data_IF_239842635837
#
_entry.id   IF_239842635837
#
_cell.length_a   1.000
_cell.length_b   1.000
_cell.length_c   1.000
_cell.angle_alpha   90.00
_cell.angle_beta   90.00
_cell.angle_gamma   90.00
#
_symmetry.space_group_name_H-M   'P 1'
#
loop_
_entity.id
_entity.type
_entity.pdbx_description
1 polymer ?
#
# COMPACT_ATOMS: atom_id res chain seq x y z
N UNK A 1 49.02 19.58 32.28
CA UNK A 1 48.21 19.07 33.28
C UNK A 1 46.86 19.69 32.75
N UNK A 2 46.22 18.89 31.35
CA UNK A 2 46.29 17.39 31.65
C UNK A 2 44.63 17.23 32.72
N UNK A 3 44.19 15.94 32.34
CA UNK A 3 43.10 14.95 32.51
C UNK A 3 41.33 15.49 32.13
N UNK A 4 41.02 15.51 31.07
CA UNK A 4 40.42 14.02 30.17
C UNK A 4 39.37 13.62 30.76
N UNK A 5 37.95 14.28 30.10
CA UNK A 5 37.34 12.44 30.22
C UNK A 5 36.54 12.26 28.98
N UNK A 6 36.55 10.62 28.27
CA UNK A 6 35.51 9.92 27.27
C UNK A 6 34.94 10.71 26.85
N UNK A 7 34.54 10.79 25.66
CA UNK A 7 33.02 10.55 24.78
C UNK A 7 33.30 9.50 23.90
N UNK A 8 32.76 8.13 24.49
CA UNK A 8 32.60 6.63 24.05
C UNK A 8 32.14 6.46 22.69
N UNK A 9 32.69 6.71 21.85
CA UNK A 9 31.90 6.38 20.18
C UNK A 9 31.45 5.00 20.47
N UNK A 10 30.27 4.77 20.60
CA UNK A 10 29.62 4.01 20.58
C UNK A 10 29.08 3.71 19.14
N UNK A 11 30.17 2.77 18.22
CA UNK A 11 29.77 1.79 16.92
C UNK A 11 29.11 1.01 17.48
N UNK A 12 27.92 1.25 17.04
CA UNK A 12 26.84 0.11 17.08
C UNK A 12 26.91 -0.82 15.79
N UNK A 13 28.01 -1.36 15.62
CA UNK A 13 27.60 -2.89 14.86
C UNK A 13 26.45 -2.66 13.92
N UNK A 14 26.78 -2.39 12.71
CA UNK A 14 25.27 -2.80 11.50
C UNK A 14 25.13 -4.11 11.00
N UNK A 15 24.05 -4.52 12.03
CA UNK A 15 24.25 -6.36 11.16
C UNK A 15 23.78 -6.26 9.58
N UNK A 16 25.15 -7.11 9.45
CA UNK A 16 25.01 -7.53 7.85
C UNK A 16 24.08 -7.92 7.23
N UNK A 17 22.92 -6.73 6.11
CA UNK A 17 21.57 -7.32 5.26
C UNK A 17 21.60 -6.86 4.12
N UNK A 18 21.96 -5.57 3.72
CA UNK A 18 21.74 -4.63 3.26
C UNK A 18 22.59 -4.45 2.15
N UNK A 19 22.37 -5.33 0.92
CA UNK A 19 23.58 -5.11 -0.35
C UNK A 19 22.94 -3.75 -0.76
N UNK A 20 24.44 -2.64 -1.20
CA UNK A 20 24.53 -1.49 -1.61
C UNK A 20 23.87 -1.92 -3.03
N UNK A 21 22.14 -1.87 -3.51
CA UNK A 21 21.91 -2.34 -4.80
C UNK A 21 21.60 -0.93 -5.40
N UNK A 22 22.32 0.12 -5.66
CA UNK A 22 22.78 1.14 -6.51
C UNK A 22 22.82 0.82 -7.97
N UNK A 23 21.72 -0.72 -8.29
CA UNK A 23 21.83 -1.15 -9.76
C UNK A 23 20.77 -0.09 -10.62
N UNK A 24 21.45 0.67 -11.82
CA UNK A 24 20.83 1.43 -12.72
C UNK A 24 19.42 1.20 -12.73
N UNK A 25 18.99 0.64 -12.74
CA UNK A 25 17.42 -0.32 -12.81
C UNK A 25 16.76 -0.98 -11.73
N UNK A 26 16.86 0.15 -10.55
CA UNK A 26 16.54 -0.24 -9.37
C UNK A 26 15.39 -0.40 -9.43
N UNK A 27 14.04 -0.95 -8.82
CA UNK A 27 12.70 -0.23 -8.58
C UNK A 27 12.81 1.08 -7.57
N UNK A 28 13.89 1.97 -6.68
CA UNK A 28 14.17 3.16 -6.45
C UNK A 28 14.37 3.86 -7.42
N UNK A 29 14.68 3.58 -8.27
CA UNK A 29 14.96 4.32 -10.06
C UNK A 29 13.72 4.77 -10.98
N UNK A 30 13.09 3.52 -10.84
CA UNK A 30 11.81 3.31 -11.32
C UNK A 30 11.02 5.12 -11.60
N UNK A 31 10.54 5.26 -13.08
CA UNK A 31 9.72 6.69 -13.03
C UNK A 31 8.75 6.87 -12.06
N UNK A 32 8.43 7.80 -11.30
CA UNK A 32 7.14 8.18 -10.49
C UNK A 32 6.73 9.51 -10.94
N UNK A 33 5.32 9.51 -10.74
CA UNK A 33 4.18 10.31 -11.10
C UNK A 33 2.48 9.18 -11.38
N UNK A 34 1.80 10.64 -11.47
CA UNK A 34 0.70 9.46 -11.97
C UNK A 34 0.16 8.45 -13.03
N UNK A 35 0.81 8.81 -13.91
CA UNK A 35 1.03 7.97 -15.31
C UNK A 35 1.45 6.44 -14.70
N UNK A 36 2.72 6.45 -14.15
CA UNK A 36 3.40 5.52 -13.43
C UNK A 36 2.14 4.54 -12.43
N UNK A 37 1.98 5.04 -11.62
CA UNK A 37 0.36 4.78 -11.11
C UNK A 37 0.01 3.91 -11.54
N UNK A 38 -0.74 4.54 -13.00
CA UNK A 38 -1.90 3.95 -13.62
C UNK A 38 -1.52 2.74 -14.61
N UNK A 39 -0.33 2.84 -14.80
CA UNK A 39 0.54 1.59 -15.64
C UNK A 39 0.37 0.62 -14.57
N UNK A 40 0.87 0.71 -13.31
CA UNK A 40 1.25 -0.31 -12.53
C UNK A 40 -0.02 -0.94 -12.10
N UNK A 41 -0.90 -0.42 -11.40
CA UNK A 41 -2.02 -0.32 -11.42
C UNK A 41 -2.98 -1.70 -11.89
N UNK A 42 -3.20 -1.19 -13.05
CA UNK A 42 -3.45 -1.87 -14.52
C UNK A 42 -2.60 -3.35 -14.54
N UNK A 43 -1.55 -3.41 -14.33
CA UNK A 43 -0.67 -4.48 -14.59
C UNK A 43 -0.91 -5.49 -13.33
N UNK A 44 -1.12 -4.84 -12.11
CA UNK A 44 -1.45 -6.07 -10.92
C UNK A 44 -3.01 -6.04 -10.93
N UNK A 45 -3.82 -5.21 -11.73
CA UNK A 45 -5.33 -5.69 -11.94
C UNK A 45 -5.47 -6.82 -12.81
N UNK A 46 -4.78 -7.18 -13.72
CA UNK A 46 -4.52 -8.18 -15.01
C UNK A 46 -3.75 -9.13 -14.74
N UNK A 47 -2.99 -9.35 -13.65
CA UNK A 47 -1.97 -10.22 -13.46
C UNK A 47 -2.50 -11.00 -12.94
N UNK A 48 -2.10 -12.73 -13.77
CA UNK A 48 -2.10 -13.86 -13.12
C UNK A 48 -1.04 -13.95 -11.33
N UNK A 49 -1.51 -14.08 -10.18
CA UNK A 49 -0.55 -13.78 -8.82
C UNK A 49 0.08 -15.00 -9.44
N UNK A 50 -0.32 -16.52 -9.66
CA UNK A 50 0.21 -17.73 -9.59
C UNK A 50 0.98 -18.57 -10.03
N UNK A 51 0.81 -17.16 -11.82
CA UNK A 51 2.36 -18.13 -12.69
C UNK A 51 3.29 -16.73 -12.45
N UNK A 52 4.29 -16.93 -13.74
CA UNK A 52 5.41 -16.50 -13.48
C UNK A 52 5.07 -15.21 -14.46
N UNK A 53 6.10 -13.80 -14.01
CA UNK A 53 5.45 -12.77 -14.77
C UNK A 53 5.83 -12.81 -15.95
N UNK A 54 5.02 -12.51 -17.07
CA UNK A 54 5.35 -12.34 -18.17
C UNK A 54 5.92 -11.17 -18.66
N UNK A 55 6.93 -11.63 -19.58
CA UNK A 55 7.94 -10.17 -19.79
C UNK A 55 7.50 -9.78 -21.21
N UNK A 56 6.61 -9.90 -21.60
CA UNK A 56 5.66 -9.34 -22.61
C UNK A 56 5.02 -8.54 -22.64
N UNK A 57 4.15 -8.67 -21.44
CA UNK A 57 3.26 -7.90 -20.37
C UNK A 57 3.73 -6.37 -19.93
N UNK A 58 5.35 -6.89 -19.28
CA UNK A 58 6.61 -6.38 -18.66
C UNK A 58 7.00 -5.05 -19.99
N UNK A 59 7.58 -5.71 -20.88
CA UNK A 59 7.52 -4.67 -21.90
C UNK A 59 6.87 -3.81 -22.47
N UNK A 60 5.57 -3.75 -22.68
CA UNK A 60 4.42 -3.14 -22.37
C UNK A 60 4.13 -1.56 -21.56
N UNK A 61 4.61 -2.95 -20.56
CA UNK A 61 4.60 -1.62 -19.10
C UNK A 61 6.04 -0.28 -19.04
N UNK A 62 7.14 -1.44 -19.84
CA UNK A 62 8.16 -0.31 -20.10
C UNK A 62 7.73 0.48 -21.34
N UNK A 63 7.46 0.06 -21.96
CA UNK A 63 7.00 1.10 -23.67
C UNK A 63 6.18 1.92 -23.21
N UNK A 64 5.07 1.89 -22.64
CA UNK A 64 3.83 2.69 -21.79
C UNK A 64 4.55 3.59 -20.93
N UNK A 65 6.00 3.30 -20.33
CA UNK A 65 6.35 4.81 -19.49
C UNK A 65 7.32 4.95 -20.63
N UNK A 66 7.53 5.10 -21.68
CA UNK A 66 9.05 5.72 -22.15
C UNK A 66 10.65 4.61 -21.98
N UNK A 67 10.06 3.83 -21.23
CA UNK A 67 11.95 3.08 -20.75
C UNK A 67 12.46 2.30 -21.90
N UNK A 68 13.94 2.29 -21.85
CA UNK A 68 14.67 1.51 -22.29
C UNK A 68 14.09 -0.28 -21.97
N UNK A 69 14.44 -0.83 -23.02
CA UNK A 69 14.75 -2.25 -23.11
C UNK A 69 15.62 -2.99 -21.78
N UNK A 70 16.33 -2.24 -21.42
CA UNK A 70 17.18 -2.74 -20.22
C UNK A 70 16.19 -3.13 -18.56
N UNK A 71 15.15 -2.01 -18.92
CA UNK A 71 14.25 -2.04 -17.98
C UNK A 71 13.43 -2.91 -17.25
N UNK A 72 13.33 -4.54 -18.65
CA UNK A 72 12.32 -5.29 -18.85
C UNK A 72 12.88 -5.94 -17.77
N UNK A 73 13.89 -6.79 -17.97
CA UNK A 73 13.89 -7.96 -16.66
C UNK A 73 14.18 -7.64 -15.03
N UNK A 74 14.50 -6.66 -14.92
CA UNK A 74 14.84 -5.97 -13.45
C UNK A 74 13.32 -5.17 -13.14
N UNK A 75 12.41 -5.11 -14.27
CA UNK A 75 11.04 -4.98 -13.65
C UNK A 75 10.21 -6.55 -13.40
N UNK A 76 10.64 -7.37 -14.30
CA UNK A 76 9.88 -8.69 -13.96
C UNK A 76 10.38 -9.65 -12.53
N UNK A 77 11.50 -8.59 -12.35
CA UNK A 77 12.36 -9.65 -11.13
C UNK A 77 11.45 -8.81 -9.68
N UNK A 78 11.21 -7.45 -10.22
CA UNK A 78 10.75 -6.26 -9.57
C UNK A 78 9.31 -6.86 -9.02
N UNK A 79 8.60 -7.55 -9.79
CA UNK A 79 7.07 -7.50 -10.26
C UNK A 79 6.91 -9.02 -9.34
N UNK A 80 7.64 -10.00 -9.37
CA UNK A 80 7.86 -11.29 -9.15
C UNK A 80 8.78 -10.71 -7.81
N UNK A 81 9.14 -10.28 -7.10
CA UNK A 81 9.35 -10.07 -5.97
C UNK A 81 7.90 -9.24 -4.85
N UNK A 82 7.17 -8.54 -5.98
CA UNK A 82 6.20 -8.11 -5.03
C UNK A 82 5.30 -9.04 -4.96
N UNK A 83 4.73 -10.38 -5.44
CA UNK A 83 4.01 -11.42 -5.54
C UNK A 83 4.40 -12.30 -4.36
N UNK A 84 5.60 -12.51 -4.41
CA UNK A 84 5.89 -13.48 -3.43
C UNK A 84 6.50 -13.11 -2.05
N UNK A 85 7.16 -11.49 -1.73
CA UNK A 85 6.94 -11.28 -0.32
C UNK A 85 5.96 -11.49 -0.04
N UNK A 86 5.80 -12.19 1.42
CA UNK A 86 5.16 -12.57 2.66
C UNK A 86 4.58 -10.64 3.02
N UNK A 87 3.06 -11.02 3.07
CA UNK A 87 2.39 -10.05 3.82
C UNK A 87 2.47 -9.84 5.13
N UNK A 88 3.30 -9.24 5.73
CA UNK A 88 3.16 -9.12 7.39
C UNK A 88 2.19 -9.16 8.29
N UNK A 89 2.08 -10.04 9.40
CA UNK A 89 0.78 -10.39 9.81
C UNK A 89 -0.48 -11.40 9.36
N UNK A 90 -0.46 -11.22 7.76
CA UNK A 90 -1.04 -12.05 7.30
C UNK A 90 -0.55 -13.67 7.12
N UNK A 91 0.57 -14.48 7.00
CA UNK A 91 1.36 -15.26 7.19
C UNK A 91 0.96 -16.23 5.41
N UNK A 92 0.91 -15.21 4.39
CA UNK A 92 1.02 -15.30 2.66
C UNK A 92 1.56 -14.15 1.56
N UNK A 93 1.62 -15.09 0.65
CA UNK A 93 1.80 -13.69 -0.50
C UNK A 93 0.88 -13.43 -1.33
N UNK A 94 1.06 -12.93 -2.46
CA UNK A 94 0.14 -12.66 -3.31
C UNK A 94 0.29 -13.75 -4.41
N UNK A 95 0.89 -14.11 -4.42
CA UNK A 95 1.30 -15.41 -5.37
C UNK A 95 1.02 -16.81 -5.06
N UNK A 96 -0.17 -17.11 -3.87
CA UNK A 96 -0.36 -18.27 -3.24
C UNK A 96 -2.25 -18.08 -3.80
N UNK A 97 -2.87 -16.72 -3.55
CA UNK A 97 -3.85 -16.56 -3.66
C UNK A 97 -4.86 -16.80 -4.81
N UNK A 98 -5.62 -17.52 -4.76
CA UNK A 98 -6.26 -18.13 -6.13
C UNK A 98 -7.17 -17.30 -6.76
N UNK A 99 -7.08 -17.42 -8.08
CA UNK A 99 -7.84 -16.37 -8.91
C UNK A 99 -9.23 -16.26 -8.26
N UNK A 100 -9.90 -17.58 -7.91
CA UNK A 100 -11.37 -17.24 -7.63
C UNK A 100 -11.76 -17.15 -6.42
N UNK A 101 -10.67 -16.71 -5.64
CA UNK A 101 -11.02 -15.73 -3.85
C UNK A 101 -10.14 -14.40 -4.59
N UNK A 102 -10.21 -13.62 -5.37
CA UNK A 102 -9.83 -12.49 -5.79
C UNK A 102 -10.84 -12.09 -6.56
N UNK A 103 -11.23 -10.68 -6.27
CA UNK A 103 -11.55 -9.73 -6.90
C UNK A 103 -10.84 -8.27 -6.64
N UNK A 104 -10.56 -7.86 -8.07
CA UNK A 104 -9.90 -6.83 -8.49
C UNK A 104 -10.79 -5.25 -8.57
N UNK A 105 -10.47 -4.26 -8.38
CA UNK A 105 -11.04 -2.69 -9.24
C UNK A 105 -12.45 -2.93 -8.33
N UNK A 106 -12.95 -3.49 -7.16
CA UNK A 106 -14.44 -3.04 -6.85
C UNK A 106 -14.81 -1.76 -6.11
N UNK A 107 -15.85 -1.61 -6.55
CA UNK A 107 -16.33 -0.44 -6.95
C UNK A 107 -17.23 -0.40 -5.74
N UNK A 108 -17.41 0.60 -5.06
CA UNK A 108 -18.25 1.49 -3.94
C UNK A 108 -18.93 2.43 -3.73
N UNK A 109 -20.09 2.65 -3.15
CA UNK A 109 -20.81 3.77 -2.91
C UNK A 109 -21.14 4.19 -1.39
N UNK A 110 -20.59 4.71 -0.59
CA UNK A 110 -21.29 4.86 0.98
C UNK A 110 -21.71 6.35 1.37
N UNK A 111 -23.23 5.76 1.21
CA UNK A 111 -23.75 7.30 1.09
C UNK A 111 -23.39 8.20 3.30
N UNK A 112 -23.08 9.22 2.85
CA UNK A 112 -23.22 10.29 4.08
C UNK A 112 -24.58 10.87 3.99
N UNK A 113 -25.15 11.05 5.41
CA UNK A 113 -26.51 11.34 5.75
C UNK A 113 -26.33 12.43 7.19
N UNK A 114 -25.06 12.43 7.99
CA UNK A 114 -24.78 13.17 8.79
C UNK A 114 -23.98 14.14 8.14
N UNK A 115 -24.43 15.72 8.39
CA UNK A 115 -23.20 16.53 7.94
C UNK A 115 -22.77 17.24 9.13
N UNK A 116 -23.52 17.25 10.68
CA UNK A 116 -22.32 17.36 11.61
C UNK A 116 -21.70 16.13 12.07
N UNK A 117 -21.50 14.84 11.56
CA UNK A 117 -20.39 14.22 11.88
C UNK A 117 -19.14 14.62 12.17
N UNK A 118 -18.61 15.41 11.51
CA UNK A 118 -17.48 15.32 11.02
C UNK A 118 -16.20 15.72 12.40
N UNK A 119 -16.86 16.58 13.10
CA UNK A 119 -16.74 16.83 14.86
C UNK A 119 -16.38 15.14 15.50
N UNK A 120 -17.52 14.52 15.42
CA UNK A 120 -17.16 13.37 16.32
C UNK A 120 -15.88 11.96 15.22
N UNK A 121 -16.30 11.94 13.87
CA UNK A 121 -15.12 11.34 13.32
C UNK A 121 -13.89 11.65 13.58
N UNK A 122 -13.85 13.16 13.69
CA UNK A 122 -12.59 13.70 14.43
C UNK A 122 -11.94 13.05 15.33
N UNK A 123 -13.06 12.99 16.46
CA UNK A 123 -12.37 12.60 17.92
C UNK A 123 -12.11 10.88 17.78
N UNK A 124 -13.34 9.98 16.94
CA UNK A 124 -13.37 8.69 16.73
C UNK A 124 -11.56 8.40 16.26
N UNK A 125 -11.41 9.09 15.50
CA UNK A 125 -10.19 9.18 14.39
C UNK A 125 -8.77 9.38 15.82
N UNK A 126 -8.95 10.20 16.58
CA UNK A 126 -8.24 10.90 17.33
C UNK A 126 -8.15 9.61 18.65
N UNK A 127 -9.29 9.43 18.72
CA UNK A 127 -9.08 7.83 20.00
C UNK A 127 -8.39 6.68 19.73
N UNK A 128 -8.74 6.25 18.02
CA UNK A 128 -8.42 4.63 17.81
C UNK A 128 -7.23 4.67 17.27
N UNK A 129 -7.65 5.83 15.87
CA UNK A 129 -6.17 5.60 15.08
C UNK A 129 -4.47 6.15 15.65
N UNK A 130 -3.41 5.01 16.23
CA UNK A 130 -2.31 5.90 16.47
C UNK A 130 -2.17 7.02 15.29
N UNK A 131 -2.12 6.55 13.85
CA UNK A 131 -1.57 7.99 13.01
C UNK A 131 -1.79 8.63 13.51
N UNK A 132 -3.44 8.91 13.63
CA UNK A 132 -4.48 10.11 13.34
C UNK A 132 -4.39 11.21 14.64
N UNK A 133 -3.97 10.12 16.07
CA UNK A 133 -3.22 11.21 17.17
C UNK A 133 -2.68 12.17 16.86
N UNK A 134 -1.74 12.21 16.32
CA UNK A 134 -0.61 13.14 15.41
C UNK A 134 -1.28 14.38 14.49
N UNK A 135 -1.86 13.61 13.59
CA UNK A 135 -2.41 14.63 12.42
C UNK A 135 -3.52 15.24 12.67
N UNK A 136 -3.37 16.55 12.22
CA UNK A 136 -4.33 17.50 11.84
C UNK A 136 -5.70 17.38 11.47
N UNK A 137 -6.93 17.58 12.10
CA UNK A 137 -8.69 17.36 12.20
C UNK A 137 -8.63 17.45 10.78
N UNK A 138 -9.42 16.76 10.22
CA UNK A 138 -10.14 16.72 8.70
C UNK A 138 -10.62 18.19 9.09
N UNK A 139 -10.70 18.67 7.90
CA UNK A 139 -11.02 20.01 7.34
C UNK A 139 -12.26 19.38 6.01
N UNK A 140 -13.78 19.29 6.20
CA UNK A 140 -14.33 18.90 5.36
C UNK A 140 -15.62 19.86 5.54
N UNK A 141 -16.20 20.67 4.39
CA UNK A 141 -17.20 21.02 4.94
C UNK A 141 -18.37 20.33 5.19
N UNK A 142 -18.76 19.56 4.54
CA UNK A 142 -20.09 18.55 5.72
C UNK A 142 -19.52 17.57 4.82
N UNK A 143 -20.10 16.15 5.84
CA UNK A 143 -20.25 14.48 5.34
C UNK A 143 -21.38 14.11 5.34
N UNK A 144 -21.84 15.13 3.95
CA UNK A 144 -23.14 14.48 3.71
C UNK A 144 -22.91 14.36 1.87
N UNK A 145 -23.74 13.16 1.49
CA UNK A 145 -23.58 12.74 -0.14
C UNK A 145 -23.52 11.61 -0.24
N UNK A 146 -22.42 11.12 -1.06
CA UNK A 146 -21.72 9.66 -1.72
C UNK A 146 -20.38 9.90 -1.23
N UNK A 147 -19.61 8.93 -0.95
CA UNK A 147 -18.41 8.51 -0.91
C UNK A 147 -18.54 7.55 -2.12
N UNK A 148 -17.96 7.91 -3.42
CA UNK A 148 -17.75 6.78 -4.39
C UNK A 148 -15.89 6.46 -4.13
N UNK A 149 -15.58 4.99 -4.09
CA UNK A 149 -14.09 5.10 -4.15
C UNK A 149 -13.81 3.32 -4.54
N UNK A 150 -12.88 2.97 -4.99
CA UNK A 150 -12.22 1.62 -5.68
C UNK A 150 -11.28 1.43 -5.06
N UNK A 151 -11.00 -0.30 -4.33
CA UNK A 151 -10.20 -0.82 -4.04
C UNK A 151 -9.60 -1.99 -5.16
N UNK A 152 -8.15 -1.71 -4.78
CA UNK A 152 -7.61 -2.35 -5.93
C UNK A 152 -7.33 -3.61 -6.00
N UNK A 153 -7.80 -4.38 -4.77
CA UNK A 153 -7.74 -5.67 -4.87
C UNK A 153 -8.28 -6.23 -3.31
N UNK A 154 -9.34 -7.07 -3.16
CA UNK A 154 -9.87 -7.90 -2.37
C UNK A 154 -9.89 -9.26 -2.34
N UNK A 155 -8.96 -9.82 -1.29
CA UNK A 155 -8.43 -11.89 -1.38
C UNK A 155 -9.46 -12.27 0.04
N UNK A 156 -9.67 -13.63 -0.01
CA UNK A 156 -9.84 -14.53 0.75
C UNK A 156 -9.16 -15.50 1.06
N UNK A 157 -8.67 -15.04 2.22
CA UNK A 157 -7.35 -16.78 2.56
C UNK A 157 -7.82 -16.52 4.02
N UNK A 158 -8.15 -18.26 4.03
CA UNK A 158 -8.56 -19.05 5.42
C UNK A 158 -9.81 -18.48 5.81
N UNK A 159 -10.69 -18.18 5.16
CA UNK A 159 -12.35 -17.24 5.66
C UNK A 159 -12.33 -16.63 6.14
N UNK A 160 -10.77 -15.50 6.47
CA UNK A 160 -10.77 -13.74 6.47
C UNK A 160 -10.35 -13.00 4.92
N UNK A 161 -11.29 -12.05 4.71
CA UNK A 161 -11.23 -10.88 4.14
C UNK A 161 -10.16 -9.98 3.95
N UNK A 162 -9.60 -9.93 3.10
CA UNK A 162 -8.29 -8.71 2.82
C UNK A 162 -8.60 -7.62 1.88
N UNK A 163 -7.72 -6.31 2.01
CA UNK A 163 -7.72 -4.97 1.25
C UNK A 163 -6.41 -4.73 1.34
N UNK A 164 -5.91 -5.07 -0.29
CA UNK A 164 -4.56 -4.94 -0.86
C UNK A 164 -4.93 -3.46 -1.84
N UNK A 165 -4.26 -2.65 -1.90
CA UNK A 165 -4.24 -1.25 -2.30
C UNK A 165 -2.60 -0.90 -2.65
N UNK A 166 -2.70 -1.09 -4.05
CA UNK A 166 -1.25 -0.70 -4.47
C UNK A 166 -0.40 0.59 -4.35
N UNK A 167 0.93 1.08 -4.00
CA UNK A 167 0.83 2.23 -3.92
C UNK A 167 2.00 2.51 -4.65
N UNK A 168 2.32 3.36 -5.50
CA UNK A 168 3.60 3.92 -6.31
C UNK A 168 4.25 5.25 -5.79
N UNK A 169 4.11 5.49 -4.04
CA UNK A 169 4.55 6.62 -3.84
C UNK A 169 5.90 6.82 -3.90
N UNK A 170 6.41 8.01 -4.08
CA UNK A 170 7.69 8.23 -4.57
C UNK A 170 8.19 8.89 -2.94
N UNK A 171 9.00 8.00 -2.29
CA UNK A 171 9.39 8.26 -0.69
C UNK A 171 11.23 8.69 -0.95
N UNK A 172 11.37 8.17 -2.09
CA UNK A 172 13.34 8.79 -2.47
C UNK A 172 14.01 7.63 -3.36
N UNK A 173 15.14 7.33 -3.47
CA UNK A 173 15.78 6.80 -4.34
C UNK A 173 16.77 5.83 -3.60
N UNK A 174 16.60 5.42 -2.39
CA UNK A 174 17.13 4.56 -1.23
C UNK A 174 16.36 3.93 -0.61
N UNK A 175 16.88 2.61 -0.15
CA UNK A 175 15.92 1.77 0.45
C UNK A 175 15.87 1.91 1.76
N UNK A 176 16.55 2.93 2.73
CA UNK A 176 16.08 3.68 3.80
C UNK A 176 14.68 4.69 3.84
N UNK A 177 14.75 5.09 2.33
CA UNK A 177 13.51 6.01 2.50
C UNK A 177 12.29 4.99 2.53
N UNK A 178 11.76 3.99 2.32
CA UNK A 178 11.11 3.08 2.65
C UNK A 178 11.21 2.29 3.82
N UNK A 179 12.19 2.91 4.66
CA UNK A 179 11.86 2.62 6.50
C UNK A 179 10.45 2.56 6.56
N UNK A 180 9.83 1.64 7.66
CA UNK A 180 8.46 1.70 8.16
C UNK A 180 8.27 3.29 9.10
N UNK A 181 8.61 4.28 9.76
CA UNK A 181 9.11 5.16 9.86
C UNK A 181 8.64 6.64 8.55
N UNK A 182 9.09 6.09 7.55
CA UNK A 182 8.89 7.52 6.22
C UNK A 182 7.50 6.96 5.42
N UNK A 183 7.29 5.46 5.14
CA UNK A 183 6.15 4.77 5.19
C UNK A 183 5.02 5.46 6.31
N UNK A 184 4.89 5.37 7.39
CA UNK A 184 3.94 6.08 8.06
C UNK A 184 3.44 7.13 7.87
N UNK A 185 4.61 7.85 7.56
CA UNK A 185 4.51 9.36 7.53
C UNK A 185 4.01 9.80 6.51
N UNK A 186 4.15 8.86 5.57
CA UNK A 186 3.18 9.13 4.22
C UNK A 186 1.94 8.64 4.26
N UNK A 187 1.73 7.81 4.50
CA UNK A 187 0.46 7.43 5.32
C UNK A 187 -0.78 8.36 5.96
N UNK A 188 0.25 9.07 6.85
CA UNK A 188 -0.83 10.07 7.64
C UNK A 188 -0.55 11.63 6.35
N UNK A 189 0.31 11.83 5.95
CA UNK A 189 0.21 12.71 5.01
C UNK A 189 -0.90 12.26 3.97
N UNK A 190 -1.33 11.55 3.13
CA UNK A 190 -2.15 11.28 2.23
C UNK A 190 -3.31 10.62 2.48
N UNK A 191 -3.67 11.10 4.10
CA UNK A 191 -4.68 10.33 5.00
C UNK A 191 -5.35 9.15 4.63
N UNK A 192 -4.52 8.02 4.53
CA UNK A 192 -5.01 6.52 3.85
C UNK A 192 -4.86 5.97 4.95
N UNK A 193 -5.20 6.74 6.26
CA UNK A 193 -5.77 6.57 7.41
C UNK A 193 -7.19 6.58 7.30
N UNK A 194 -7.19 7.25 6.87
CA UNK A 194 -9.41 7.42 6.19
C UNK A 194 -9.38 6.42 5.09
N UNK A 195 -9.32 6.40 4.27
CA UNK A 195 -8.76 5.53 3.38
C UNK A 195 -9.49 3.88 3.25
N UNK A 196 -8.36 3.63 4.43
CA UNK A 196 -8.13 2.40 4.54
C UNK A 196 -9.82 1.88 5.83
N UNK A 197 -10.40 2.66 6.31
CA UNK A 197 -11.65 2.76 7.09
C UNK A 197 -12.53 3.05 6.13
N UNK A 198 -12.78 3.83 5.42
CA UNK A 198 -14.00 3.89 4.58
C UNK A 198 -14.00 2.72 3.58
N UNK A 199 -12.48 2.00 2.88
CA UNK A 199 -12.99 0.71 2.59
C UNK A 199 -13.53 -0.52 3.21
N UNK A 200 -12.90 -0.65 4.43
CA UNK A 200 -13.17 -1.52 5.06
C UNK A 200 -15.00 -1.78 5.75
N UNK A 201 -15.11 -0.29 6.41
CA UNK A 201 -16.73 0.27 5.91
C UNK A 201 -17.36 -0.42 4.89
N UNK A 202 -17.17 -0.08 3.57
CA UNK A 202 -18.25 -0.17 2.38
C UNK A 202 -17.69 -2.28 1.98
N UNK A 203 -16.75 -2.67 2.43
CA UNK A 203 -16.67 -3.79 2.24
C UNK A 203 -17.01 -4.77 3.23
N UNK A 204 -16.89 -4.22 4.27
CA UNK A 204 -18.28 -5.03 5.67
C UNK A 204 -19.47 -4.99 5.18
N UNK A 205 -19.66 -3.78 5.42
CA UNK A 205 -21.60 -3.71 4.72
C UNK A 205 -22.01 -4.70 3.66
N UNK A 206 -20.91 -4.45 2.21
CA UNK A 206 -20.77 -5.52 1.08
C UNK A 206 -21.25 -6.59 1.66
N UNK A 207 -20.19 -7.56 2.05
CA UNK A 207 -19.96 -9.05 2.72
C UNK A 207 -21.11 -9.42 3.84
N UNK A 208 -21.99 -8.23 4.85
CA UNK A 208 -22.70 -8.50 5.30
C UNK A 208 -23.63 -8.68 4.86
N UNK A 209 -24.43 -7.60 3.80
CA UNK A 209 -25.61 -7.86 2.84
C UNK A 209 -25.34 -9.25 2.16
N UNK A 210 -24.49 -9.64 2.03
CA UNK A 210 -23.94 -11.20 0.85
C UNK A 210 -23.77 -12.23 2.22
N UNK A 211 -23.59 -11.78 2.71
CA UNK A 211 -23.01 -13.40 3.64
C UNK A 211 -23.53 -13.40 5.09
N UNK A 212 -24.74 -12.41 5.69
CA UNK A 212 -24.62 -12.28 6.90
C UNK A 212 -23.79 -11.62 7.93
N UNK A 213 -23.94 -11.96 9.30
CA UNK A 213 -23.01 -11.19 10.43
C UNK A 213 -21.80 -11.83 10.82
N UNK A 214 -21.85 -12.95 10.43
CA UNK A 214 -20.48 -13.81 10.91
C UNK A 214 -19.45 -13.59 9.61
N UNK A 215 -18.60 -12.29 9.97
CA UNK A 215 -17.34 -12.33 8.73
C UNK A 215 -16.50 -12.18 9.47
N UNK A 216 -15.46 -12.59 8.77
CA UNK A 216 -13.99 -11.85 9.27
C UNK A 216 -13.19 -11.05 8.49
N UNK A 217 -12.74 -9.93 8.61
CA UNK A 217 -11.98 -8.80 8.38
C UNK A 217 -10.53 -8.48 8.87
#
# INVERSE_FOLDING_TARGET
MDLAQDRDVHIETIEAGYSSETAAFSPFQFPHGIKVGTVLHHFFEHCQFNEQIDREAVAKVCEQLGLSEEWIEPTALWFERILTTPLAEANFCLKAIDETKRLNEWQFYLRLKNDKALHQLNALLKQHSPLAKTLPELQLPQLEGFVRGFVDCIVQVEEKFYLIDYKSNFLGYLPQNYAKEHIQREMGRQRYDLQYLLYTLALHRYLTARLGEKIRL
#
